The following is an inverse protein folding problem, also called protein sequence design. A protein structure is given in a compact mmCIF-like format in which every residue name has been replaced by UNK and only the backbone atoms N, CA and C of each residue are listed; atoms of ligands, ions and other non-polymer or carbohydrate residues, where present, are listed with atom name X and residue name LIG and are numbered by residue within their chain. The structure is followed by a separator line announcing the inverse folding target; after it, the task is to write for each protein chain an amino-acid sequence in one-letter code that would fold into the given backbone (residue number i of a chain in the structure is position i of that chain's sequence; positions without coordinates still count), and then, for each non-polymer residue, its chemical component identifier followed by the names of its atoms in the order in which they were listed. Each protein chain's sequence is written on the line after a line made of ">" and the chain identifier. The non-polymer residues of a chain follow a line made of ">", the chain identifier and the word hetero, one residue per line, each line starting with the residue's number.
data_IF_778279156001
#
_entry.id   IF_778279156001
#
_cell.length_a   1.000
_cell.length_b   1.000
_cell.length_c   1.000
_cell.angle_alpha   90.00
_cell.angle_beta   90.00
_cell.angle_gamma   90.00
#
_symmetry.space_group_name_H-M   'P 1'
#
loop_
_entity.id
_entity.type
_entity.pdbx_description
1 polymer ?
#
# COMPACT_ATOMS: atom_id res chain seq x y z
N UNK A 1 -12.32 30.55 14.68
CA UNK A 1 -12.18 28.90 14.91
C UNK A 1 -10.40 28.99 14.00
N UNK A 2 -9.36 28.62 14.59
CA UNK A 2 -8.52 28.83 13.52
C UNK A 2 -8.50 27.12 12.80
N UNK A 3 -9.00 26.81 11.06
CA UNK A 3 -8.64 26.47 10.80
C UNK A 3 -7.18 25.76 10.24
N UNK A 4 -6.98 24.22 10.24
CA UNK A 4 -5.65 23.69 9.78
C UNK A 4 -6.07 22.95 8.75
N UNK A 5 -5.11 23.43 7.63
CA UNK A 5 -4.92 22.81 6.38
C UNK A 5 -3.94 21.84 6.33
N UNK A 6 -4.17 20.59 5.89
CA UNK A 6 -2.86 19.43 5.27
C UNK A 6 -3.40 18.87 4.16
N UNK A 7 -2.16 18.60 3.53
CA UNK A 7 -2.48 18.10 2.31
C UNK A 7 -0.77 16.57 2.22
N UNK A 8 -1.42 15.54 3.21
CA UNK A 8 0.12 14.65 3.54
C UNK A 8 -0.14 13.81 2.81
N UNK A 9 -0.26 13.20 2.01
CA UNK A 9 0.04 12.06 0.78
C UNK A 9 1.01 11.41 0.95
N UNK A 10 1.02 9.78 0.80
CA UNK A 10 1.69 9.39 0.87
C UNK A 10 1.64 7.94 0.28
N UNK A 11 2.46 7.54 -0.82
CA UNK A 11 2.43 6.13 -1.36
C UNK A 11 3.34 4.98 -0.90
N UNK A 12 2.17 3.78 -0.09
CA UNK A 12 3.12 3.14 0.61
C UNK A 12 3.29 2.21 -0.50
N UNK A 13 4.42 1.26 -0.51
CA UNK A 13 4.40 -0.16 -0.48
C UNK A 13 5.58 -1.13 0.43
N UNK A 14 4.59 -2.64 0.27
CA UNK A 14 5.69 -3.68 0.62
C UNK A 14 4.47 -4.69 0.12
N UNK A 15 5.58 -5.49 0.18
CA UNK A 15 5.85 -7.09 -0.28
C UNK A 15 5.30 -8.06 0.95
N UNK A 16 4.97 -8.89 0.20
CA UNK A 16 4.55 -10.59 1.02
C UNK A 16 5.68 -11.22 1.72
N UNK A 17 6.15 -11.86 2.64
CA UNK A 17 7.28 -12.39 3.11
C UNK A 17 8.09 -13.14 2.53
N UNK A 18 9.37 -12.78 2.09
CA UNK A 18 10.01 -13.13 1.31
C UNK A 18 9.48 -13.43 -0.56
N UNK A 19 9.01 -12.51 -0.94
CA UNK A 19 8.25 -12.29 -1.69
C UNK A 19 7.74 -13.50 -2.24
N UNK A 20 6.97 -14.21 -2.00
CA UNK A 20 6.45 -15.31 -2.59
C UNK A 20 5.27 -14.65 -2.78
N UNK A 21 4.78 -14.99 -3.86
CA UNK A 21 3.59 -14.81 -4.95
C UNK A 21 1.94 -15.04 -4.74
N UNK A 22 2.19 -15.03 -3.17
CA UNK A 22 0.74 -15.47 -2.84
C UNK A 22 -0.77 -15.05 -2.99
N UNK A 23 -0.39 -14.01 -3.62
CA UNK A 23 -1.85 -12.81 -4.01
C UNK A 23 -2.24 -13.13 -5.20
N UNK A 24 -2.73 -14.15 -5.01
CA UNK A 24 -3.61 -14.70 -6.62
C UNK A 24 -4.50 -13.68 -6.52
N UNK A 25 -5.62 -13.75 -8.21
CA UNK A 25 -6.53 -12.44 -8.05
C UNK A 25 -7.53 -12.91 -7.36
N UNK A 26 -8.31 -13.96 -6.91
CA UNK A 26 -9.20 -14.24 -5.84
C UNK A 26 -8.75 -13.32 -4.35
N UNK A 27 -7.63 -14.19 -3.95
CA UNK A 27 -7.02 -13.81 -2.97
C UNK A 27 -6.61 -12.39 -2.48
N UNK A 28 -6.28 -11.58 -3.84
CA UNK A 28 -5.74 -10.19 -3.85
C UNK A 28 -7.12 -9.49 -3.55
N UNK A 29 -8.20 -9.42 -4.44
CA UNK A 29 -9.41 -8.89 -4.08
C UNK A 29 -9.75 -9.23 -2.74
N UNK A 30 -10.02 -9.87 -2.04
CA UNK A 30 -10.32 -10.68 -0.87
C UNK A 30 -9.24 -9.52 0.37
N UNK A 31 -8.06 -9.52 -0.19
CA UNK A 31 -7.03 -8.93 0.73
C UNK A 31 -7.04 -7.54 0.51
N UNK A 32 -7.64 -6.55 -0.64
CA UNK A 32 -7.85 -5.83 -0.94
C UNK A 32 -9.48 -5.02 0.33
N UNK A 33 -10.59 -5.69 0.27
CA UNK A 33 -11.49 -5.77 0.81
C UNK A 33 -10.89 -5.49 2.01
N UNK A 34 -10.35 -6.38 2.69
CA UNK A 34 -10.45 -6.45 4.34
C UNK A 34 -9.41 -5.20 4.75
N UNK A 35 -8.07 -5.02 4.22
CA UNK A 35 -7.86 -3.67 4.02
C UNK A 35 -8.44 -2.56 4.16
N UNK A 36 -9.28 -2.37 3.04
CA UNK A 36 -10.38 -1.10 3.15
C UNK A 36 -10.97 -1.17 4.46
N UNK A 37 -11.55 -2.10 5.07
CA UNK A 37 -11.96 -2.45 6.06
C UNK A 37 -11.69 -2.02 6.91
N UNK A 38 -10.07 -2.95 7.68
CA UNK A 38 -9.28 -2.04 8.28
C UNK A 38 -9.09 -0.34 8.46
N UNK A 39 -8.76 0.09 7.17
CA UNK A 39 -8.60 1.61 7.41
C UNK A 39 -10.20 2.29 8.00
N UNK A 40 -10.76 1.87 7.05
CA UNK A 40 -12.21 2.77 7.77
C UNK A 40 -12.40 2.31 8.86
N UNK A 41 -12.65 1.39 9.88
CA UNK A 41 -12.58 1.23 11.18
C UNK A 41 -11.12 2.01 12.06
N UNK A 42 -10.00 2.15 11.72
CA UNK A 42 -8.78 2.89 12.57
C UNK A 42 -9.07 4.09 11.76
N UNK A 43 -9.89 5.09 11.19
CA UNK A 43 -9.62 6.01 10.76
C UNK A 43 -8.40 6.58 9.63
N UNK A 44 -7.86 5.60 9.00
CA UNK A 44 -7.16 5.59 8.19
C UNK A 44 -7.93 6.39 6.31
N UNK A 45 -7.33 6.76 6.19
CA UNK A 45 -8.11 7.57 4.52
C UNK A 45 -7.27 6.71 3.38
N UNK A 46 -7.74 6.04 3.14
CA UNK A 46 -7.29 4.93 2.11
C UNK A 46 -7.84 5.73 0.78
N UNK A 47 -7.20 6.26 -0.18
CA UNK A 47 -7.69 6.90 -1.34
C UNK A 47 -7.86 5.25 -2.28
N UNK A 48 -6.44 4.48 -2.61
CA UNK A 48 -6.22 3.39 -3.63
C UNK A 48 -6.13 2.21 -2.64
N UNK A 49 -5.67 0.98 -3.51
CA UNK A 49 -4.48 -0.07 -3.63
C UNK A 49 -5.14 -0.73 -4.69
N UNK A 50 -3.88 -1.19 -5.14
CA UNK A 50 -3.68 -2.64 -6.23
C UNK A 50 -2.16 -2.98 -5.37
N UNK A 51 -1.52 -4.01 -6.31
CA UNK A 51 -0.51 -4.79 -6.47
C UNK A 51 -0.74 -6.01 -7.36
N UNK A 52 0.34 -6.84 -7.37
CA UNK A 52 0.20 -7.94 -8.23
C UNK A 52 0.60 -9.40 -6.98
N UNK A 53 1.08 -10.40 -7.09
CA UNK A 53 1.22 -11.70 -6.71
C UNK A 53 1.78 -11.04 -5.25
N UNK A 54 3.15 -10.48 -5.05
CA UNK A 54 4.24 -10.10 -4.34
C UNK A 54 4.17 -9.31 -3.33
N UNK A 55 3.54 -7.84 -4.47
CA UNK A 55 3.66 -6.90 -2.94
C UNK A 55 1.98 -5.76 -3.85
N UNK A 56 1.88 -5.08 -2.63
CA UNK A 56 0.81 -4.00 -2.26
C UNK A 56 1.54 -2.73 -2.58
N UNK A 57 0.79 -1.91 -3.33
CA UNK A 57 0.64 0.03 -3.27
C UNK A 57 -0.53 0.31 -3.14
N UNK A 58 -0.36 1.47 -1.68
CA UNK A 58 -1.86 1.91 -0.99
C UNK A 58 -1.46 3.49 -1.34
N UNK A 59 -2.36 3.86 -1.78
CA UNK A 59 -2.30 5.77 -1.60
C UNK A 59 -3.10 6.15 0.04
N UNK A 60 -2.59 6.61 0.84
CA UNK A 60 -3.12 7.52 1.31
C UNK A 60 -2.96 8.45 1.91
N UNK A 61 -4.16 9.19 2.53
CA UNK A 61 -4.02 10.67 2.96
C UNK A 61 -3.81 10.47 4.84
N UNK A 62 -2.44 11.29 4.80
CA UNK A 62 -2.19 11.15 6.44
C UNK A 62 -2.63 12.23 7.09
N UNK A 63 -3.17 11.95 8.30
CA UNK A 63 -4.41 13.38 9.23
C UNK A 63 -2.48 13.61 9.59
N UNK A 64 -3.01 14.96 10.86
CA UNK A 64 -1.75 15.70 10.95
C UNK A 64 -1.19 15.05 12.58
N UNK A 65 -2.25 13.98 12.82
CA UNK A 65 -1.85 13.50 14.29
C UNK A 65 -1.59 12.06 13.90
N UNK A 66 -1.51 11.75 12.80
CA UNK A 66 -1.28 10.15 12.54
C UNK A 66 0.51 10.18 11.58
N UNK A 67 1.28 8.73 12.19
CA UNK A 67 2.79 8.53 12.02
C UNK A 67 2.20 7.49 10.85
N UNK A 68 3.34 7.38 9.69
CA UNK A 68 2.98 6.54 9.23
C UNK A 68 3.69 4.88 8.91
N UNK A 69 4.29 5.37 10.12
CA UNK A 69 4.95 3.57 10.92
C UNK A 69 3.43 3.25 11.43
N UNK A 70 2.67 4.19 12.15
CA UNK A 70 1.52 3.72 12.86
C UNK A 70 0.41 2.98 11.80
N UNK A 71 0.77 3.77 11.09
CA UNK A 71 -0.58 3.26 9.56
C UNK A 71 -0.41 1.85 9.22
N UNK A 72 1.14 1.81 8.38
CA UNK A 72 1.33 0.69 8.00
C UNK A 72 1.32 -0.54 9.15
N UNK A 73 1.85 -0.35 10.47
CA UNK A 73 1.39 -1.54 11.68
C UNK A 73 0.38 -1.55 11.47
N UNK A 74 -0.61 -0.92 11.69
CA UNK A 74 -1.99 -1.18 12.04
C UNK A 74 -2.40 -2.03 10.68
N UNK A 75 -2.49 -1.79 9.25
CA UNK A 75 -3.04 -2.49 8.21
C UNK A 75 -2.35 -3.77 8.00
N UNK A 76 -1.05 -3.72 8.63
CA UNK A 76 -0.04 -5.39 8.70
C UNK A 76 -0.41 -6.13 9.22
N UNK A 77 -0.71 -5.39 10.57
CA UNK A 77 -0.85 -6.22 12.16
C UNK A 77 -2.32 -6.79 11.77
N UNK A 78 -3.67 -6.18 11.33
CA UNK A 78 -4.86 -6.40 11.32
C UNK A 78 -4.86 -7.53 10.19
N UNK A 79 -4.33 -6.87 8.82
CA UNK A 79 -4.67 -7.81 7.88
C UNK A 79 -3.64 -8.87 8.38
N UNK A 80 -2.80 -9.91 8.60
CA UNK A 80 -2.20 -10.81 8.90
C UNK A 80 -2.95 -11.16 10.35
N UNK A 81 -3.47 -10.72 11.28
CA UNK A 81 -4.29 -10.99 11.95
C UNK A 81 -6.09 -11.97 11.88
N UNK A 82 -6.18 -11.29 10.37
CA UNK A 82 -7.65 -11.76 10.09
C UNK A 82 -7.42 -13.17 8.81
N UNK A 83 -5.96 -13.05 8.31
CA UNK A 83 -5.82 -14.50 7.40
C UNK A 83 -4.82 -15.63 8.46
N UNK A 84 -4.20 -15.35 9.60
CA UNK A 84 -3.46 -15.95 9.99
C UNK A 84 -4.12 -17.69 10.41
N UNK A 85 -4.87 -17.85 10.41
CA UNK A 85 -5.61 -18.92 10.77
C UNK A 85 -6.53 -19.81 9.57
N UNK A 86 -6.22 -19.75 8.62
CA UNK A 86 -7.09 -19.70 7.43
C UNK A 86 -6.18 -20.76 6.87
N UNK A 87 -6.41 -21.88 6.71
CA UNK A 87 -5.76 -23.00 6.02
C UNK A 87 -5.50 -22.48 4.28
N UNK A 88 -6.66 -22.02 3.78
CA UNK A 88 -6.58 -21.74 2.35
C UNK A 88 -6.25 -20.28 2.10
N UNK A 89 -6.25 -19.34 2.83
CA UNK A 89 -5.64 -17.84 2.02
C UNK A 89 -4.90 -17.69 3.74
N UNK A 90 -3.67 -17.89 3.36
CA UNK A 90 -2.44 -17.37 4.34
C UNK A 90 -1.98 -16.23 3.36
N UNK A 91 -1.71 -15.16 4.35
CA UNK A 91 -1.18 -14.26 4.28
C UNK A 91 -0.64 -13.40 5.32
N UNK A 92 1.01 -13.11 4.82
CA UNK A 92 2.24 -12.49 5.87
C UNK A 92 3.09 -11.71 4.74
N UNK A 93 3.39 -10.61 5.53
CA UNK A 93 4.04 -9.81 5.25
C UNK A 93 5.78 -9.41 5.54
N UNK A 94 6.21 -9.26 4.66
CA UNK A 94 8.11 -8.61 5.00
C UNK A 94 7.77 -7.74 5.78
N UNK A 95 8.80 -7.71 6.93
CA UNK A 95 9.13 -6.39 7.66
C UNK A 95 9.69 -5.04 6.68
N UNK A 96 8.99 -4.14 6.85
CA UNK A 96 9.68 -3.04 6.14
C UNK A 96 8.30 -2.36 5.31
N UNK A 97 8.92 -1.04 5.00
CA UNK A 97 7.75 -0.60 3.99
C UNK A 97 8.62 0.24 3.28
N UNK A 98 8.21 0.56 1.71
CA UNK A 98 8.90 1.98 1.22
C UNK A 98 7.35 3.19 1.62
N UNK A 99 8.32 4.29 2.04
CA UNK A 99 6.92 5.42 2.15
C UNK A 99 7.19 6.54 0.93
N UNK A 100 6.55 7.28 0.13
CA UNK A 100 6.67 8.20 -0.42
C UNK A 100 6.33 9.58 -0.42
N UNK A 101 6.26 10.61 -0.14
CA UNK A 101 5.52 12.07 0.05
C UNK A 101 4.48 12.14 -1.41
N UNK A 102 3.50 12.44 -2.00
CA UNK A 102 3.41 12.69 -3.12
C UNK A 102 2.62 13.61 -2.91
N UNK A 103 3.08 14.96 -3.81
CA UNK A 103 2.29 16.35 -3.74
C UNK A 103 0.91 16.43 -4.42
N UNK A 104 -0.35 17.23 -4.19
CA UNK A 104 -1.31 17.12 -4.23
C UNK A 104 -0.97 17.47 -6.14
N UNK A 105 -0.25 17.70 -6.66
CA UNK A 105 -0.06 17.91 -8.19
C UNK A 105 0.11 16.25 -8.99
N UNK A 106 0.73 15.69 -8.76
CA UNK A 106 1.15 14.61 -9.10
C UNK A 106 0.49 13.20 -8.72
N UNK A 107 -1.14 13.57 -7.55
CA UNK A 107 -1.85 12.49 -7.29
C UNK A 107 -2.83 11.64 -8.22
N UNK A 108 -2.98 12.44 -9.79
CA UNK A 108 -3.73 11.84 -10.73
C UNK A 108 -2.38 10.29 -11.56
N UNK A 109 -1.32 10.92 -11.61
CA UNK A 109 -0.57 10.00 -12.02
C UNK A 109 0.55 9.04 -11.02
N UNK A 110 0.10 9.32 -9.76
CA UNK A 110 0.22 8.24 -8.59
C UNK A 110 -0.87 7.34 -8.69
N UNK A 111 -2.34 7.70 -8.92
CA UNK A 111 -3.45 6.89 -8.86
C UNK A 111 -3.60 6.19 -10.09
N UNK A 112 -2.81 6.90 -10.99
CA UNK A 112 -2.94 5.95 -12.92
C UNK A 112 -1.87 4.96 -12.58
N UNK A 113 -0.74 5.30 -11.60
CA UNK A 113 -0.59 4.51 -11.81
C UNK A 113 -0.17 2.97 -10.56
N UNK A 114 -0.68 2.97 -9.53
CA UNK A 114 -1.27 2.26 -9.12
C UNK A 114 -2.12 1.24 -9.55
N UNK A 115 -3.28 1.81 -9.93
CA UNK A 115 -4.50 1.23 -10.97
C UNK A 115 -3.70 0.50 -12.15
N UNK A 116 -2.79 0.75 -12.52
CA UNK A 116 -2.01 -0.14 -13.71
C UNK A 116 -0.56 -1.50 -13.54
N UNK A 117 -0.81 -1.63 -12.26
CA UNK A 117 0.05 -2.12 -11.60
C UNK A 117 0.66 -3.57 -12.07
N UNK A 118 -0.54 -4.13 -12.56
CA UNK A 118 -0.11 -5.37 -13.18
C UNK A 118 0.46 -5.37 -14.79
N UNK A 119 0.04 -4.00 -15.11
CA UNK A 119 1.10 -4.17 -16.68
C UNK A 119 2.36 -3.51 -16.40
N UNK A 120 2.40 -3.06 -15.41
CA UNK A 120 4.24 -2.55 -15.37
C UNK A 120 5.18 -3.79 -14.72
N UNK A 121 4.18 -4.60 -14.43
CA UNK A 121 5.08 -5.98 -13.60
C UNK A 121 5.04 -7.47 -14.91
N UNK A 122 4.56 -7.09 -16.20
CA UNK A 122 4.80 -7.61 -17.24
C UNK A 122 6.05 -7.66 -17.62
N UNK A 123 7.10 -6.61 -17.47
CA UNK A 123 8.25 -6.33 -17.84
C UNK A 123 9.37 -6.06 -16.75
N UNK A 124 8.81 -6.10 -15.87
CA UNK A 124 9.86 -5.16 -14.50
C UNK A 124 9.50 -6.16 -13.15
N UNK A 125 10.94 -6.48 -12.28
CA UNK A 125 10.89 -7.13 -11.21
C UNK A 125 10.22 -6.22 -9.93
N UNK A 126 9.84 -6.33 -8.79
CA UNK A 126 9.69 -5.45 -7.96
C UNK A 126 10.83 -4.51 -6.98
N UNK A 127 11.92 -4.61 -7.27
CA UNK A 127 13.31 -4.11 -7.38
C UNK A 127 13.33 -3.01 -8.46
N UNK A 128 13.38 -3.77 -9.31
CA UNK A 128 13.75 -2.67 -10.36
C UNK A 128 12.23 -1.25 -10.30
N UNK A 129 11.29 -1.82 -9.75
CA UNK A 129 10.15 -0.89 -9.47
C UNK A 129 10.25 0.52 -8.48
N UNK A 130 10.92 -0.21 -7.97
CA UNK A 130 11.62 0.03 -6.16
C UNK A 130 12.83 1.69 -6.68
N UNK A 131 13.85 1.19 -7.45
CA UNK A 131 14.58 1.83 -8.20
C UNK A 131 14.35 3.14 -9.05
N UNK A 132 13.01 2.52 -10.09
CA UNK A 132 12.77 3.87 -10.67
C UNK A 132 11.60 4.58 -9.80
N UNK A 133 11.02 4.46 -8.82
CA UNK A 133 10.33 4.77 -7.85
C UNK A 133 11.21 5.87 -6.70
N UNK A 134 12.46 5.75 -6.46
CA UNK A 134 13.53 6.06 -6.20
C UNK A 134 14.14 7.57 -6.64
N UNK A 135 14.62 6.83 -7.89
CA UNK A 135 15.09 7.76 -9.05
C UNK A 135 14.21 9.01 -9.10
N UNK A 136 12.83 8.54 -9.30
CA UNK A 136 11.84 10.12 -9.54
C UNK A 136 11.93 10.93 -8.03
N UNK A 137 12.17 10.36 -6.98
CA UNK A 137 12.30 11.26 -5.85
C UNK A 137 13.25 12.40 -5.34
N UNK A 138 14.61 11.98 -6.52
CA UNK A 138 15.69 12.37 -6.02
C UNK A 138 15.94 13.67 -6.82
N UNK A 139 15.13 13.93 -7.57
CA UNK A 139 15.45 15.10 -8.77
C UNK A 139 14.72 16.66 -7.80
#
# INVERSE_FOLDING_TARGET
>A
MPASYSSLWVHLIWSTKNREPVLTPSLKHEVFIVINNIATDHEIYLDCINGVADHVHLLIRLLTDQAVADVVKTIKGNSWEFFKNDPDRYVSWQDGFAAFSVSPGNLKQVRSYIYNQERHHKDKSFSDELKDIKQSTKS
#
